data_IF_581178899958
#
_entry.id   IF_581178899958
#
_cell.length_a   1.000
_cell.length_b   1.000
_cell.length_c   1.000
_cell.angle_alpha   90.00
_cell.angle_beta   90.00
_cell.angle_gamma   90.00
#
_symmetry.space_group_name_H-M   'P 1'
#
loop_
_entity.id
_entity.type
_entity.pdbx_description
1 polymer ?
#
# COMPACT_ATOMS: atom_id res chain seq x y z
N UNK A 1 51.47 39.01 -33.19
CA UNK A 1 50.34 38.77 -33.44
C UNK A 1 50.77 37.42 -33.19
N UNK A 2 50.85 36.95 -31.96
CA UNK A 2 51.00 34.92 -31.65
C UNK A 2 49.90 34.39 -31.39
N UNK A 3 49.64 33.59 -32.39
CA UNK A 3 48.57 32.12 -31.49
C UNK A 3 48.54 31.42 -33.17
N UNK A 4 49.05 30.35 -33.23
CA UNK A 4 48.94 29.30 -34.07
C UNK A 4 48.03 28.15 -33.22
N UNK A 5 47.37 27.20 -33.88
CA UNK A 5 46.66 26.20 -33.21
C UNK A 5 47.20 24.79 -34.08
N UNK A 6 47.89 24.17 -33.51
CA UNK A 6 48.71 22.83 -33.88
C UNK A 6 46.98 22.33 -33.77
N UNK A 7 47.34 21.34 -34.85
CA UNK A 7 46.54 19.41 -34.70
C UNK A 7 46.31 18.87 -36.10
N UNK A 8 47.24 18.74 -37.04
CA UNK A 8 46.62 17.85 -38.15
C UNK A 8 47.18 16.66 -38.03
N UNK A 9 46.75 15.54 -38.76
CA UNK A 9 47.02 14.35 -38.95
C UNK A 9 45.20 13.55 -38.19
N UNK A 10 44.03 13.18 -39.38
CA UNK A 10 43.99 12.69 -40.29
C UNK A 10 44.19 10.97 -40.11
N UNK A 11 42.33 10.55 -40.05
CA UNK A 11 42.14 8.95 -40.58
C UNK A 11 42.46 7.70 -40.13
N UNK A 12 41.76 7.40 -40.00
CA UNK A 12 41.88 5.59 -40.24
C UNK A 12 40.14 5.12 -40.16
N UNK A 13 39.31 4.71 -41.23
CA UNK A 13 38.20 3.85 -41.82
C UNK A 13 38.19 2.89 -42.40
N UNK A 14 39.39 2.00 -41.43
CA UNK A 14 39.23 0.40 -42.00
C UNK A 14 39.03 -0.64 -40.75
N UNK A 15 37.71 -0.72 -40.43
CA UNK A 15 37.74 -1.68 -39.33
C UNK A 15 36.42 -1.74 -38.36
N UNK A 16 35.38 -2.41 -38.85
CA UNK A 16 34.43 -2.91 -38.67
C UNK A 16 34.07 -3.29 -37.35
N UNK A 17 34.56 -3.35 -36.26
CA UNK A 17 34.53 -4.05 -34.87
C UNK A 17 33.41 -2.62 -34.10
N UNK A 18 32.14 -3.34 -33.66
CA UNK A 18 31.54 -2.58 -32.83
C UNK A 18 32.30 -2.50 -31.59
N UNK A 19 31.88 -1.68 -30.79
CA UNK A 19 32.49 -0.85 -29.80
C UNK A 19 32.44 -1.76 -28.38
N UNK A 20 31.49 -2.66 -28.27
CA UNK A 20 31.47 -3.99 -27.66
C UNK A 20 32.32 -5.18 -27.52
N UNK A 21 33.47 -4.77 -28.70
CA UNK A 21 34.61 -6.01 -28.68
C UNK A 21 35.84 -5.42 -28.03
N UNK A 22 36.00 -4.18 -27.88
CA UNK A 22 37.15 -3.34 -27.36
C UNK A 22 36.81 -3.49 -25.52
N UNK A 23 36.05 -3.51 -25.01
CA UNK A 23 35.41 -3.83 -23.91
C UNK A 23 35.90 -5.56 -22.76
N UNK A 24 36.58 -6.16 -23.64
CA UNK A 24 37.13 -7.26 -23.34
C UNK A 24 38.78 -7.10 -22.91
N UNK A 25 38.83 -6.78 -21.68
CA UNK A 25 39.67 -7.16 -20.83
C UNK A 25 39.37 -6.92 -19.18
N UNK A 26 38.47 -8.31 -19.37
CA UNK A 26 38.01 -8.37 -17.90
C UNK A 26 38.85 -9.80 -17.47
N UNK A 27 39.47 -9.65 -16.36
CA UNK A 27 40.09 -10.65 -15.73
C UNK A 27 39.77 -11.49 -15.69
N UNK A 28 40.35 -12.75 -15.68
CA UNK A 28 40.25 -14.54 -15.36
C UNK A 28 39.54 -14.13 -13.82
N UNK A 29 38.00 -14.76 -13.92
CA UNK A 29 37.58 -14.48 -12.51
C UNK A 29 35.92 -14.62 -12.77
N UNK A 30 35.64 -16.03 -13.04
CA UNK A 30 34.16 -15.42 -13.51
C UNK A 30 33.32 -14.34 -12.49
N UNK A 31 32.67 -13.55 -12.71
CA UNK A 31 31.63 -12.91 -12.01
C UNK A 31 30.59 -13.32 -12.84
N UNK A 32 29.71 -14.19 -12.34
CA UNK A 32 28.36 -14.54 -12.70
C UNK A 32 27.18 -13.67 -13.33
N UNK A 33 27.26 -12.80 -14.14
CA UNK A 33 26.21 -11.62 -14.17
C UNK A 33 25.21 -11.39 -13.64
N UNK A 34 24.35 -12.39 -12.91
CA UNK A 34 23.58 -13.33 -12.30
C UNK A 34 23.23 -13.46 -11.10
N UNK A 35 24.70 -13.63 -10.55
CA UNK A 35 24.82 -14.22 -9.19
C UNK A 35 25.11 -13.10 -8.24
N UNK A 36 24.99 -11.82 -8.40
CA UNK A 36 24.60 -10.76 -7.85
C UNK A 36 23.61 -9.70 -8.10
N UNK A 37 22.48 -10.00 -8.81
CA UNK A 37 21.43 -9.07 -9.07
C UNK A 37 20.43 -9.84 -8.22
N UNK A 38 20.42 -9.71 -7.33
CA UNK A 38 18.93 -9.79 -6.44
C UNK A 38 17.91 -8.85 -7.06
N UNK A 39 17.25 -9.34 -7.47
CA UNK A 39 16.14 -8.98 -8.11
C UNK A 39 14.90 -8.67 -6.83
N UNK A 40 15.09 -7.06 -6.58
CA UNK A 40 13.62 -7.12 -5.01
C UNK A 40 14.96 -6.33 -3.98
N UNK A 41 16.09 -5.53 -4.42
CA UNK A 41 16.87 -4.78 -3.77
C UNK A 41 15.41 -3.51 -2.84
N UNK A 42 14.60 -3.83 -2.48
CA UNK A 42 14.02 -2.91 -0.94
C UNK A 42 15.78 -3.23 -0.25
N UNK A 43 15.14 -1.68 0.28
CA UNK A 43 16.93 -1.01 1.17
C UNK A 43 16.71 -1.90 2.46
N UNK A 44 16.35 -3.17 2.41
CA UNK A 44 16.00 -3.86 3.63
C UNK A 44 17.21 -4.60 4.38
N UNK A 45 17.37 -4.41 5.44
CA UNK A 45 18.91 -4.92 6.27
C UNK A 45 18.71 -6.36 5.81
N UNK A 46 19.95 -7.45 5.28
CA UNK A 46 19.57 -8.44 5.94
C UNK A 46 19.66 -8.79 7.42
N UNK A 47 18.33 -9.11 7.30
CA UNK A 47 17.90 -9.24 8.67
C UNK A 47 18.56 -10.90 9.01
N UNK A 48 19.69 -11.03 8.72
CA UNK A 48 20.51 -12.90 8.54
C UNK A 48 20.88 -12.44 10.26
N UNK A 49 20.02 -13.30 11.36
CA UNK A 49 20.71 -13.96 12.24
C UNK A 49 20.36 -15.36 12.37
N UNK A 50 21.72 -16.10 12.54
CA UNK A 50 21.22 -17.88 13.02
C UNK A 50 20.49 -18.19 13.85
N UNK A 51 20.85 -17.81 14.66
CA UNK A 51 20.03 -17.84 16.69
C UNK A 51 18.88 -17.01 16.47
N UNK A 52 17.70 -18.09 16.82
CA UNK A 52 16.57 -17.25 17.70
C UNK A 52 16.80 -16.23 18.56
N UNK A 53 15.98 -14.88 18.76
CA UNK A 53 15.85 -13.74 19.57
C UNK A 53 14.88 -13.75 20.49
N UNK A 54 15.42 -13.43 21.49
CA UNK A 54 14.21 -13.14 22.65
C UNK A 54 13.60 -11.58 22.35
N UNK A 55 12.56 -11.17 22.63
CA UNK A 55 12.22 -9.69 22.67
C UNK A 55 11.19 -9.60 23.67
N UNK A 56 11.05 -8.40 24.57
CA UNK A 56 10.08 -7.79 25.43
C UNK A 56 8.92 -7.18 24.22
N UNK A 57 7.48 -7.14 24.41
CA UNK A 57 6.80 -6.41 23.77
C UNK A 57 5.53 -6.21 25.03
N UNK A 58 5.50 -5.10 25.37
CA UNK A 58 4.59 -4.74 26.12
C UNK A 58 4.68 -5.64 27.64
N UNK A 59 5.75 -5.44 27.93
CA UNK A 59 5.88 -6.89 28.94
C UNK A 59 6.04 -8.02 29.08
N UNK A 60 5.40 -8.58 27.73
CA UNK A 60 5.67 -10.36 27.54
C UNK A 60 6.93 -10.26 26.91
N UNK A 61 7.32 -11.62 27.16
CA UNK A 61 8.44 -12.38 26.59
C UNK A 61 8.44 -12.80 25.12
N UNK A 62 8.49 -12.92 23.95
CA UNK A 62 7.91 -13.74 22.63
C UNK A 62 9.92 -13.50 22.18
N UNK A 63 10.03 -15.04 21.76
CA UNK A 63 10.81 -15.66 21.43
C UNK A 63 10.55 -16.38 19.70
N UNK A 64 11.72 -15.35 18.87
CA UNK A 64 11.81 -15.25 17.86
C UNK A 64 12.51 -16.26 16.83
N UNK A 65 11.89 -16.77 15.73
CA UNK A 65 12.87 -16.86 14.69
C UNK A 65 14.05 -16.43 14.37
N UNK A 66 14.93 -17.12 13.99
CA UNK A 66 15.93 -15.95 12.82
C UNK A 66 15.41 -15.33 12.04
N UNK A 67 16.02 -14.44 11.95
CA UNK A 67 15.79 -13.01 10.82
C UNK A 67 14.23 -13.02 11.06
N UNK A 68 13.79 -12.28 12.10
CA UNK A 68 12.48 -11.68 12.46
C UNK A 68 12.60 -10.69 12.56
N UNK A 69 11.47 -9.65 12.35
CA UNK A 69 11.48 -7.76 12.69
C UNK A 69 10.92 -7.73 13.51
N UNK A 70 10.56 -6.47 14.37
CA UNK A 70 9.74 -5.90 15.65
C UNK A 70 8.47 -6.35 15.57
N UNK A 71 8.24 -6.24 14.55
CA UNK A 71 6.52 -6.60 13.81
C UNK A 71 6.41 -8.01 13.97
N UNK A 72 7.15 -8.66 13.91
CA UNK A 72 6.86 -10.40 13.95
C UNK A 72 6.59 -10.46 15.03
N UNK A 73 7.46 -9.86 16.38
CA UNK A 73 7.48 -10.06 17.63
C UNK A 73 5.96 -9.45 18.51
N UNK A 74 5.90 -8.20 17.54
CA UNK A 74 4.11 -7.36 17.69
C UNK A 74 3.07 -7.99 17.72
N UNK A 75 3.18 -9.18 16.37
CA UNK A 75 2.19 -10.02 16.03
C UNK A 75 1.60 -10.54 16.75
N UNK A 76 3.03 -11.83 17.29
CA UNK A 76 2.60 -12.77 18.20
C UNK A 76 2.34 -12.41 19.70
N UNK A 77 2.37 -11.34 20.26
CA UNK A 77 2.04 -10.65 21.94
C UNK A 77 0.99 -9.62 21.37
N UNK A 78 -0.14 -10.16 22.70
CA UNK A 78 -1.25 -9.33 23.03
C UNK A 78 -0.90 -7.61 23.30
N UNK A 79 -0.82 -7.63 22.15
CA UNK A 79 -0.20 -5.77 22.54
C UNK A 79 -1.27 -4.70 23.07
N UNK A 80 -0.86 -3.77 23.99
CA UNK A 80 -1.51 -2.92 24.55
C UNK A 80 -2.45 -1.85 23.24
N UNK A 81 -2.06 -1.80 21.89
CA UNK A 81 -2.52 -1.02 21.17
C UNK A 81 -2.37 -1.53 20.14
N UNK A 82 -3.17 -1.55 18.60
CA UNK A 82 -2.93 -1.73 17.52
C UNK A 82 -1.38 -0.86 16.74
N UNK A 83 -1.12 -2.01 16.48
CA UNK A 83 0.37 -1.67 15.70
C UNK A 83 0.31 -2.10 13.79
N UNK A 84 -0.33 -0.81 13.30
CA UNK A 84 -0.87 -0.99 11.81
C UNK A 84 0.20 -1.29 11.14
N UNK A 85 0.89 -2.05 9.67
CA UNK A 85 1.99 -2.11 8.96
C UNK A 85 1.27 -1.99 7.27
N UNK A 86 0.37 -1.11 6.88
CA UNK A 86 0.09 -0.92 5.82
C UNK A 86 0.60 -1.19 4.33
N UNK A 87 2.36 -0.98 4.62
CA UNK A 87 2.92 -1.44 3.66
C UNK A 87 4.15 -2.15 3.96
N UNK A 88 3.69 -2.95 4.59
CA UNK A 88 3.96 -4.57 4.58
C UNK A 88 3.49 -5.80 4.72
N UNK A 89 3.90 -6.32 3.57
CA UNK A 89 3.57 -7.75 3.11
C UNK A 89 3.28 -9.04 3.82
N UNK A 90 3.36 -9.64 4.62
CA UNK A 90 3.55 -10.94 4.91
C UNK A 90 3.68 -12.33 4.57
N UNK A 91 2.86 -11.79 3.99
CA UNK A 91 2.06 -13.58 3.01
C UNK A 91 3.34 -13.60 1.46
N UNK A 92 3.98 -12.69 1.35
CA UNK A 92 5.04 -13.32 0.32
C UNK A 92 6.81 -12.74 0.65
N UNK A 93 7.16 -13.61 1.32
CA UNK A 93 8.94 -13.38 1.63
C UNK A 93 9.46 -12.41 0.49
N UNK A 94 9.13 -12.41 -1.11
CA UNK A 94 9.37 -11.39 -1.66
C UNK A 94 8.78 -9.65 -2.00
N UNK A 95 7.84 -9.92 -0.62
CA UNK A 95 7.63 -8.17 -0.81
C UNK A 95 8.05 -7.50 0.89
N UNK A 96 9.12 -6.87 0.71
CA UNK A 96 9.55 -6.91 1.90
C UNK A 96 8.85 -5.09 2.49
N UNK A 97 9.26 -4.98 4.32
CA UNK A 97 8.83 -4.23 4.44
C UNK A 97 9.33 -2.64 4.49
N UNK A 98 8.95 -1.49 3.64
CA UNK A 98 9.89 -0.67 3.22
C UNK A 98 9.74 0.74 4.29
N UNK A 99 9.01 -0.05 5.38
CA UNK A 99 8.90 1.66 6.41
C UNK A 99 8.30 2.56 5.76
N UNK A 100 7.68 3.13 4.62
CA UNK A 100 7.23 3.85 4.00
C UNK A 100 6.08 4.73 4.80
N UNK A 101 4.76 3.84 4.81
CA UNK A 101 3.68 4.60 5.83
C UNK A 101 4.01 4.81 7.17
N UNK A 102 4.77 4.44 8.02
CA UNK A 102 5.15 4.83 9.52
C UNK A 102 3.79 4.69 10.20
N UNK A 103 3.02 3.39 9.75
CA UNK A 103 1.94 3.05 10.98
C UNK A 103 2.06 2.23 11.50
N UNK A 104 3.48 1.51 11.54
CA UNK A 104 3.74 0.57 12.44
C UNK A 104 5.31 1.01 13.69
N UNK A 105 4.68 2.15 13.92
CA UNK A 105 5.65 3.45 14.90
C UNK A 105 5.62 2.19 16.21
N UNK A 106 7.19 2.05 17.03
CA UNK A 106 6.86 1.41 18.38
C UNK A 106 8.01 1.98 19.26
N UNK A 107 8.26 2.40 20.40
CA UNK A 107 8.88 2.71 21.10
C UNK A 107 9.69 1.67 21.74
N UNK A 108 10.99 1.34 21.22
CA UNK A 108 12.43 0.85 22.42
C UNK A 108 13.07 1.99 22.73
N UNK A 109 13.09 0.90 24.21
CA UNK A 109 14.16 1.43 25.05
C UNK A 109 15.62 1.63 25.04
N UNK A 110 16.34 1.01 23.34
CA UNK A 110 17.63 1.46 23.20
C UNK A 110 17.66 2.62 22.02
N UNK A 111 16.95 2.30 21.09
CA UNK A 111 16.60 2.96 19.88
C UNK A 111 15.70 4.25 19.76
N UNK A 112 14.75 4.40 20.45
CA UNK A 112 13.52 5.35 20.71
C UNK A 112 12.94 4.33 19.81
N UNK A 113 12.11 5.47 19.21
CA UNK A 113 11.33 5.53 17.89
C UNK A 113 11.68 4.97 16.56
N UNK A 114 11.03 3.86 16.49
CA UNK A 114 11.45 2.92 15.26
C UNK A 114 10.32 2.27 14.81
N UNK A 115 10.45 1.87 13.31
CA UNK A 115 9.28 1.75 12.31
C UNK A 115 9.51 -0.45 12.93
N UNK A 116 8.46 -0.43 13.09
CA UNK A 116 8.39 -2.25 13.79
C UNK A 116 9.11 -3.02 12.62
N UNK A 117 8.25 -2.24 11.30
CA UNK A 117 7.82 -3.68 9.90
C UNK A 117 9.11 -3.91 9.62
N UNK A 118 10.29 -3.13 9.33
CA UNK A 118 11.57 -3.50 8.97
C UNK A 118 12.53 -3.07 9.93
N UNK A 119 12.33 -3.41 11.00
CA UNK A 119 13.67 -3.10 12.34
C UNK A 119 13.99 -4.35 12.60
N UNK A 120 15.18 -5.03 12.47
CA UNK A 120 15.44 -6.42 12.96
C UNK A 120 15.10 -6.82 14.78
N UNK A 121 14.77 -7.52 14.68
CA UNK A 121 14.49 -7.81 16.53
C UNK A 121 16.03 -8.69 16.70
N UNK A 122 16.46 -7.86 17.68
CA UNK A 122 17.31 -8.01 19.08
C UNK A 122 17.43 -8.35 19.99
N UNK A 123 18.43 -9.16 20.60
CA UNK A 123 18.27 -10.05 21.50
C UNK A 123 18.01 -9.00 22.64
N UNK A 124 17.25 -9.09 23.85
CA UNK A 124 16.70 -8.42 24.65
C UNK A 124 15.99 -6.75 25.13
N UNK A 125 15.92 -6.76 23.42
CA UNK A 125 14.87 -5.55 23.72
C UNK A 125 13.61 -5.55 24.05
N UNK A 126 13.17 -3.85 24.43
CA UNK A 126 12.29 -3.85 25.47
C UNK A 126 11.61 -2.71 24.29
N UNK A 127 9.88 -3.63 23.73
CA UNK A 127 9.36 -2.89 22.73
C UNK A 127 7.99 -2.18 23.61
N UNK A 128 7.65 -1.08 23.56
CA UNK A 128 6.64 -0.73 23.97
C UNK A 128 5.84 0.08 22.78
N UNK A 129 4.39 -0.72 22.57
CA UNK A 129 3.38 -0.49 21.60
C UNK A 129 2.86 1.26 21.58
N UNK A 130 2.15 1.26 22.95
CA UNK A 130 1.14 2.40 23.46
C UNK A 130 1.69 3.34 24.32
N UNK A 131 3.14 3.72 24.14
CA UNK A 131 3.62 5.14 24.64
C UNK A 131 2.86 6.38 23.91
N UNK A 132 3.25 7.44 24.52
CA UNK A 132 2.30 8.75 24.25
C UNK A 132 2.87 9.47 22.94
N UNK A 133 4.00 8.86 22.87
CA UNK A 133 4.79 9.16 21.27
C UNK A 133 5.22 8.46 20.15
N UNK A 134 4.53 6.76 20.68
CA UNK A 134 4.61 5.78 19.87
C UNK A 134 3.14 5.92 18.67
N UNK A 135 2.18 6.44 19.89
CA UNK A 135 0.50 6.84 19.59
C UNK A 135 0.55 7.49 18.79
N UNK A 136 1.07 8.98 19.01
CA UNK A 136 1.05 10.17 18.12
C UNK A 136 1.78 10.24 17.28
N UNK A 137 2.60 9.58 17.24
CA UNK A 137 3.38 8.91 15.91
C UNK A 137 2.81 8.75 14.63
N UNK A 138 2.12 7.36 15.05
CA UNK A 138 1.46 6.02 14.51
C UNK A 138 -0.19 7.34 13.62
N UNK A 139 -1.01 7.81 14.61
CA UNK A 139 -1.86 8.71 14.55
C UNK A 139 -1.43 9.94 13.55
N UNK A 140 -0.21 10.44 13.12
CA UNK A 140 0.46 11.96 12.74
C UNK A 140 0.36 11.20 11.22
N UNK A 141 0.87 10.16 11.41
CA UNK A 141 1.17 9.07 9.76
C UNK A 141 0.50 8.76 9.16
N UNK A 142 -0.99 8.23 10.08
CA UNK A 142 -2.19 7.97 9.20
C UNK A 142 -2.91 9.21 8.44
N UNK A 143 -2.95 10.25 9.43
CA UNK A 143 -3.77 11.32 8.82
C UNK A 143 -2.67 11.87 7.63
N UNK A 144 -1.08 11.56 7.72
CA UNK A 144 -0.93 12.21 6.34
C UNK A 144 -0.82 11.33 5.25
N UNK A 145 -0.99 9.99 5.65
CA UNK A 145 -1.36 8.74 4.60
C UNK A 145 -2.88 9.30 4.07
N UNK A 146 -4.05 9.98 4.89
CA UNK A 146 -5.61 10.09 4.52
C UNK A 146 -5.52 11.42 4.39
N UNK A 147 -4.32 12.17 4.36
CA UNK A 147 -4.57 13.57 3.72
C UNK A 147 -4.03 13.44 1.62
N UNK A 148 -3.34 12.72 1.74
CA UNK A 148 -3.19 12.50 -0.15
C UNK A 148 -4.16 10.97 -0.24
N UNK A 149 -5.07 10.58 0.56
CA UNK A 149 -5.90 9.68 0.06
C UNK A 149 -7.62 10.37 -0.83
N UNK A 150 -7.97 10.15 -1.61
CA UNK A 150 -9.64 10.31 -1.85
C UNK A 150 -10.51 8.87 -0.66
N UNK A 151 -11.06 9.98 0.39
CA UNK A 151 -12.24 8.96 0.78
C UNK A 151 -13.48 8.89 0.32
N UNK A 152 -13.43 8.75 -0.49
CA UNK A 152 -14.80 8.26 -1.28
C UNK A 152 -14.73 6.49 -1.40
N UNK A 153 -15.02 6.37 -0.16
CA UNK A 153 -15.31 5.12 0.01
C UNK A 153 -16.33 4.17 -0.08
N UNK A 154 -17.90 5.29 -0.43
CA UNK A 154 -19.07 4.50 -0.77
C UNK A 154 -18.78 4.12 -2.51
N UNK A 155 -18.21 4.53 -2.95
CA UNK A 155 -18.13 3.77 -4.61
C UNK A 155 -16.51 3.04 -4.74
N UNK A 156 -16.30 2.86 -3.83
CA UNK A 156 -14.57 2.26 -3.84
C UNK A 156 -15.19 0.67 -3.91
N UNK A 157 -14.29 0.09 -5.32
CA UNK A 157 -13.94 -1.27 -5.76
C UNK A 157 -13.47 -2.18 -4.40
N UNK A 158 -12.96 -1.12 -3.27
CA UNK A 158 -12.05 -2.34 -2.25
C UNK A 158 -12.89 -2.05 -0.75
N UNK A 159 -14.21 -1.43 -0.86
CA UNK A 159 -14.98 -0.81 0.13
C UNK A 159 -15.16 -2.29 0.89
N UNK A 160 -15.24 -1.94 2.56
CA UNK A 160 -15.99 -3.46 3.63
C UNK A 160 -14.27 -4.41 3.35
N UNK A 161 -13.69 -4.40 2.61
CA UNK A 161 -11.82 -4.83 2.70
C UNK A 161 -10.67 -4.50 2.18
N UNK A 162 -10.77 -2.96 2.28
CA UNK A 162 -9.50 -1.79 2.83
C UNK A 162 -8.87 -1.75 4.00
N UNK A 163 -7.92 -2.28 3.93
CA UNK A 163 -6.57 -2.09 5.13
C UNK A 163 -6.62 -1.23 5.93
N UNK A 164 -6.70 0.04 4.86
CA UNK A 164 -6.38 1.67 5.02
C UNK A 164 -8.09 2.08 6.36
N UNK A 165 -9.24 1.46 5.45
CA UNK A 165 -10.42 1.81 5.92
C UNK A 165 -10.51 1.21 7.63
N UNK A 166 -10.06 -0.15 7.45
CA UNK A 166 -9.86 -0.66 8.74
C UNK A 166 -9.07 -0.47 9.98
N UNK A 167 -7.71 0.11 9.46
CA UNK A 167 -7.09 0.92 10.33
C UNK A 167 -7.59 2.30 10.79
N UNK A 168 -8.05 3.14 9.91
CA UNK A 168 -8.76 4.62 10.18
C UNK A 168 -9.70 3.85 11.28
N UNK A 169 -11.01 2.99 11.13
CA UNK A 169 -11.59 2.29 12.39
C UNK A 169 -11.36 2.64 13.32
N UNK A 170 -10.42 1.38 13.48
CA UNK A 170 -9.48 1.39 14.49
C UNK A 170 -8.95 1.95 15.44
N UNK A 171 -8.54 3.34 15.00
CA UNK A 171 -7.97 4.20 15.21
C UNK A 171 -8.78 5.34 15.36
N UNK A 172 -10.07 5.01 15.34
CA UNK A 172 -11.11 6.25 15.79
C UNK A 172 -11.19 7.47 15.06
N UNK A 173 -10.95 7.12 13.43
CA UNK A 173 -10.66 8.76 12.79
C UNK A 173 -11.88 9.55 11.95
N UNK A 174 -11.95 10.74 12.75
CA UNK A 174 -13.29 11.04 12.34
C UNK A 174 -12.90 11.90 11.43
N UNK A 175 -11.92 12.39 11.62
CA UNK A 175 -11.34 13.56 10.51
C UNK A 175 -9.78 13.84 10.06
N UNK A 176 -9.51 13.69 9.13
CA UNK A 176 -8.03 13.55 8.58
C UNK A 176 -7.71 15.51 9.13
N UNK A 177 -6.43 15.60 10.21
CA UNK A 177 -5.97 16.87 11.02
C UNK A 177 -5.65 17.19 9.62
N UNK A 178 -5.25 17.39 8.68
CA UNK A 178 -4.57 17.76 7.51
C UNK A 178 -5.20 18.13 6.10
N UNK A 179 -6.06 17.51 6.27
CA UNK A 179 -7.43 17.60 5.12
C UNK A 179 -7.03 16.53 4.26
N UNK A 180 -8.04 16.56 2.75
CA UNK A 180 -8.08 15.30 2.30
C UNK A 180 -7.81 16.05 0.66
N UNK A 181 -7.87 15.12 0.17
CA UNK A 181 -7.63 15.38 -1.27
C UNK A 181 -8.32 16.08 -2.03
N UNK A 182 -9.77 15.81 -2.30
CA UNK A 182 -11.14 16.05 -2.60
C UNK A 182 -10.98 17.87 -2.23
N UNK A 183 -10.47 17.93 -0.89
CA UNK A 183 -10.66 19.73 -0.48
C UNK A 183 -10.25 20.43 -1.13
N UNK A 184 -9.05 20.53 -1.84
CA UNK A 184 -7.88 21.44 -2.57
C UNK A 184 -7.34 21.09 -4.35
N UNK A 185 -7.48 19.51 -4.54
CA UNK A 185 -6.77 19.19 -5.71
C UNK A 185 -8.15 18.67 -7.03
N UNK A 186 -7.78 18.83 -8.20
CA UNK A 186 -8.22 18.14 -9.05
C UNK A 186 -7.93 16.86 -9.22
N UNK A 187 -8.76 15.97 -9.04
CA UNK A 187 -8.63 14.37 -9.27
C UNK A 187 -7.96 13.68 -10.89
N UNK A 188 -6.75 12.85 -10.35
CA UNK A 188 -6.27 12.29 -11.54
C UNK A 188 -7.21 12.14 -12.13
N UNK A 189 -7.59 11.56 -13.61
CA UNK A 189 -8.21 10.66 -14.21
C UNK A 189 -8.15 9.20 -13.64
N UNK A 190 -9.49 8.17 -13.53
CA UNK A 190 -9.09 7.35 -13.46
C UNK A 190 -8.38 6.17 -14.69
N UNK A 191 -7.66 5.61 -14.30
CA UNK A 191 -7.32 4.46 -15.61
C UNK A 191 -8.11 3.46 -15.76
N UNK A 192 -9.22 2.96 -16.71
CA UNK A 192 -9.81 2.18 -16.96
C UNK A 192 -9.27 1.43 -18.09
N UNK A 193 -8.50 1.90 -19.00
CA UNK A 193 -8.31 1.47 -20.03
C UNK A 193 -7.94 -0.42 -20.05
N UNK A 194 -7.63 -1.13 -18.89
CA UNK A 194 -7.18 -2.07 -19.16
C UNK A 194 -8.58 -2.87 -18.60
N UNK A 195 -9.20 -4.12 -19.55
CA UNK A 195 -10.54 -4.52 -18.96
C UNK A 195 -10.69 -5.35 -17.76
N UNK A 196 -9.38 -5.55 -17.32
CA UNK A 196 -9.34 -6.45 -16.05
C UNK A 196 -8.74 -5.82 -14.85
N UNK A 197 -8.10 -4.45 -14.88
CA UNK A 197 -7.51 -3.65 -13.96
C UNK A 197 -7.65 -2.32 -14.16
N UNK A 198 -8.46 -1.39 -12.74
CA UNK A 198 -8.41 -0.13 -12.84
C UNK A 198 -7.32 0.34 -11.95
N UNK A 199 -6.87 1.54 -12.25
CA UNK A 199 -5.74 2.22 -11.51
C UNK A 199 -6.40 3.64 -11.11
N UNK A 200 -6.88 3.44 -10.01
CA UNK A 200 -7.54 5.30 -9.33
C UNK A 200 -6.04 5.64 -8.58
N UNK A 201 -4.91 6.52 -9.15
CA UNK A 201 -3.76 7.14 -8.14
C UNK A 201 -4.51 8.03 -7.06
N UNK A 202 -5.94 8.19 -7.37
CA UNK A 202 -6.03 9.24 -6.12
C UNK A 202 -6.56 8.53 -4.51
N UNK A 203 -6.75 6.67 -4.94
CA UNK A 203 -6.56 6.33 -3.98
C UNK A 203 -5.28 5.64 -3.10
N UNK A 204 -4.03 6.04 -3.99
CA UNK A 204 -2.76 4.82 -3.65
C UNK A 204 -2.00 6.21 -2.11
N UNK A 205 -1.58 5.02 -1.68
CA UNK A 205 -0.89 5.74 -0.52
C UNK A 205 0.52 5.41 -0.63
N UNK A 206 1.18 5.31 -1.75
CA UNK A 206 2.54 5.14 -2.44
C UNK A 206 3.18 4.34 -1.57
N UNK A 207 2.26 3.10 -1.14
CA UNK A 207 3.31 2.07 -0.04
C UNK A 207 4.23 1.93 -1.25
N UNK A 208 4.17 1.56 -2.31
CA UNK A 208 5.24 0.57 -3.45
C UNK A 208 4.46 -1.17 -3.60
N UNK A 209 4.31 -1.48 -2.55
CA UNK A 209 3.61 -3.37 -2.43
C UNK A 209 3.48 -3.72 -3.97
N UNK A 210 2.65 -2.94 -4.62
CA UNK A 210 2.00 -3.25 -5.93
C UNK A 210 3.45 -3.32 -7.24
N UNK A 211 4.47 -2.73 -6.99
CA UNK A 211 5.59 -2.32 -7.69
C UNK A 211 6.63 -3.60 -7.57
N UNK A 212 6.68 -3.70 -6.38
CA UNK A 212 7.15 -4.99 -5.83
C UNK A 212 6.59 -6.08 -6.49
N UNK A 213 5.47 -6.97 -5.97
CA UNK A 213 4.62 -7.37 -6.69
C UNK A 213 4.89 -7.63 -8.15
N UNK A 214 4.57 -6.79 -9.25
CA UNK A 214 5.28 -6.70 -10.51
C UNK A 214 6.39 -7.27 -10.42
N UNK A 215 7.27 -5.79 -10.17
CA UNK A 215 8.78 -6.61 -10.76
C UNK A 215 9.50 -7.64 -10.17
N UNK A 216 9.47 -8.22 -8.80
CA UNK A 216 10.29 -8.98 -8.06
C UNK A 216 9.57 -10.24 -7.73
N UNK A 217 8.26 -9.91 -7.62
CA UNK A 217 7.33 -11.38 -7.44
C UNK A 217 7.38 -11.80 -8.88
N UNK A 218 6.97 -11.45 -9.54
CA UNK A 218 6.05 -11.60 -11.07
C UNK A 218 7.30 -11.50 -12.33
N UNK A 219 8.11 -11.01 -11.60
CA UNK A 219 9.28 -10.25 -13.09
C UNK A 219 8.64 -10.26 -13.90
N UNK A 220 7.33 -9.03 -14.14
CA UNK A 220 6.67 -8.68 -15.20
C UNK A 220 7.80 -6.99 -15.95
N UNK A 221 8.27 -6.71 -14.51
CA UNK A 221 8.87 -5.45 -15.05
C UNK A 221 8.09 -4.34 -15.60
N UNK A 222 6.70 -3.97 -15.06
CA UNK A 222 5.93 -3.18 -15.75
C UNK A 222 5.24 -1.95 -14.79
N UNK A 223 5.02 -1.96 -13.61
CA UNK A 223 4.86 -1.09 -12.86
C UNK A 223 5.80 0.27 -12.15
N UNK A 224 6.14 1.09 -11.93
CA UNK A 224 7.37 1.83 -11.23
C UNK A 224 6.71 2.73 -10.47
N UNK A 225 7.32 3.62 -9.59
CA UNK A 225 6.85 5.04 -8.86
C UNK A 225 7.70 5.93 -9.80
N UNK A 226 6.66 6.70 -10.16
CA UNK A 226 6.89 8.14 -11.09
C UNK A 226 6.31 9.58 -10.42
N UNK A 227 7.76 10.18 -10.67
CA UNK A 227 7.34 11.78 -10.24
C UNK A 227 8.30 12.06 -9.26
N UNK A 228 8.08 13.02 -8.29
CA UNK A 228 8.82 13.88 -7.07
C UNK A 228 8.21 14.55 -6.27
N UNK A 229 8.10 13.89 -4.90
CA UNK A 229 7.65 14.48 -3.67
C UNK A 229 5.75 14.72 -4.01
N UNK A 230 5.47 15.92 -3.80
CA UNK A 230 3.95 16.20 -4.29
C UNK A 230 3.01 15.56 -5.10
N UNK A 231 4.01 14.64 -6.58
CA UNK A 231 3.07 14.30 -7.96
C UNK A 231 4.01 13.04 -7.86
N UNK A 232 4.05 12.16 -6.76
CA UNK A 232 4.98 11.13 -6.62
C UNK A 232 3.48 9.84 -6.97
N UNK A 233 3.44 8.93 -8.02
CA UNK A 233 2.41 8.25 -8.41
C UNK A 233 2.81 7.26 -8.46
N UNK A 234 1.84 6.34 -9.28
CA UNK A 234 2.07 4.58 -9.70
C UNK A 234 2.45 5.05 -11.48
N UNK A 235 3.79 4.79 -11.95
CA UNK A 235 3.20 4.80 -13.59
C UNK A 235 3.65 3.62 -14.11
N UNK A 236 4.47 3.54 -15.64
CA UNK A 236 4.56 2.14 -16.11
C UNK A 236 5.98 2.18 -16.69
N UNK A 237 6.97 1.38 -16.73
CA UNK A 237 8.14 1.37 -16.61
C UNK A 237 8.64 1.51 -18.30
N UNK A 238 7.24 1.45 -19.48
CA UNK A 238 7.82 1.66 -20.67
C UNK A 238 7.51 2.85 -21.29
N UNK A 239 7.29 3.74 -20.55
CA UNK A 239 6.25 5.07 -20.06
C UNK A 239 5.23 5.66 -20.48
N UNK A 240 4.23 4.26 -20.61
CA UNK A 240 2.76 4.37 -21.28
C UNK A 240 2.26 5.56 -20.24
N UNK A 241 1.04 6.13 -20.48
CA UNK A 241 0.16 7.06 -19.79
C UNK A 241 -0.83 5.99 -18.93
N UNK A 242 -1.60 4.81 -19.98
CA UNK A 242 -2.31 4.12 -19.32
C UNK A 242 -2.22 2.13 -19.39
N UNK A 243 -2.87 1.60 -18.65
CA UNK A 243 -2.42 0.04 -18.19
C UNK A 243 -2.44 -0.88 -19.23
N UNK A 244 -3.66 0.16 -20.58
CA UNK A 244 -3.62 -0.80 -22.13
C UNK A 244 -2.28 -0.19 -22.76
N UNK A 245 -1.55 0.90 -22.63
CA UNK A 245 -0.43 1.09 -23.12
C UNK A 245 0.37 0.22 -22.73
N UNK A 246 0.51 -0.25 -21.74
CA UNK A 246 1.82 -0.88 -20.96
C UNK A 246 2.35 -2.19 -21.41
N UNK A 247 3.34 -2.67 -20.96
CA UNK A 247 3.40 -4.51 -21.34
C UNK A 247 2.68 -5.30 -20.26
N UNK A 248 1.50 -4.99 -19.49
CA UNK A 248 0.92 -5.47 -18.78
C UNK A 248 0.23 -7.01 -19.30
N UNK A 249 0.38 -7.86 -18.50
CA UNK A 249 -0.60 -9.47 -18.92
C UNK A 249 -1.75 -9.28 -18.09
N UNK A 250 -2.29 -8.36 -16.88
CA UNK A 250 -3.33 -8.69 -16.24
C UNK A 250 -3.43 -9.66 -15.39
N UNK A 251 -1.82 -10.23 -15.03
CA UNK A 251 -1.89 -11.44 -14.14
C UNK A 251 -2.63 -10.93 -12.12
N UNK A 252 -3.00 -9.48 -12.06
CA UNK A 252 -3.63 -9.52 -10.52
C UNK A 252 -3.04 -9.10 -9.75
N UNK A 253 -1.59 -9.44 -9.57
CA UNK A 253 -1.12 -9.29 -8.47
C UNK A 253 -0.79 -8.14 -7.53
N UNK A 254 -0.65 -7.40 -8.42
CA UNK A 254 -0.60 -5.86 -7.63
C UNK A 254 -1.74 -5.44 -7.37
N UNK A 255 -2.96 -6.03 -7.84
CA UNK A 255 -4.45 -5.58 -7.37
C UNK A 255 -4.65 -6.55 -6.11
N UNK A 256 -4.25 -7.45 -5.79
CA UNK A 256 -4.06 -8.65 -4.35
C UNK A 256 -3.51 -8.00 -4.05
N UNK A 257 -2.22 -7.50 -3.89
CA UNK A 257 -1.31 -6.71 -2.52
C UNK A 257 -1.55 -5.32 -1.77
N UNK A 258 -2.81 -4.76 -3.07
CA UNK A 258 -2.87 -3.45 -2.49
C UNK A 258 -3.49 -2.60 -1.02
N UNK A 259 -3.09 -2.24 -0.23
CA UNK A 259 -3.84 -2.22 0.99
C UNK A 259 -5.33 -1.20 0.79
N UNK A 260 -5.63 -0.71 -0.80
CA UNK A 260 -6.61 -0.06 -0.97
C UNK A 260 -7.19 0.03 -2.13
N UNK A 261 -7.79 1.15 -2.25
CA UNK A 261 -8.61 1.05 -3.58
C UNK A 261 -7.97 1.84 -4.71
N UNK A 262 -6.84 1.60 -4.88
CA UNK A 262 -5.59 2.30 -6.16
C UNK A 262 -5.84 1.24 -7.40
N UNK A 263 -5.50 0.37 -6.85
CA UNK A 263 -6.19 -0.80 -7.70
C UNK A 263 -7.27 -1.88 -7.70
N UNK A 264 -7.65 -2.62 -8.76
CA UNK A 264 -9.13 -2.71 -8.18
C UNK A 264 -9.29 -3.87 -9.66
N UNK A 265 -9.67 -4.88 -9.27
CA UNK A 265 -10.31 -5.72 -10.43
C UNK A 265 -11.33 -4.84 -11.08
N UNK A 266 -11.55 -4.92 -12.31
CA UNK A 266 -12.97 -4.40 -13.63
C UNK A 266 -13.27 -5.61 -13.59
N UNK A 267 -14.48 -4.90 -13.90
CA UNK A 267 -15.68 -5.90 -14.70
C UNK A 267 -16.14 -7.82 -14.39
N UNK A 268 -15.06 -8.32 -13.22
CA UNK A 268 -15.42 -9.06 -12.46
C UNK A 268 -16.81 -8.60 -11.00
N UNK A 269 -17.77 -8.34 -11.97
CA UNK A 269 -18.46 -7.99 -10.50
C UNK A 269 -18.39 -9.23 -9.70
N UNK A 270 -18.72 -8.99 -8.58
CA UNK A 270 -18.66 -9.94 -7.46
C UNK A 270 -18.06 -11.68 -7.39
N UNK A 271 -16.96 -11.89 -8.22
CA UNK A 271 -17.16 -13.48 -8.43
C UNK A 271 -16.09 -13.86 -7.81
N UNK A 272 -14.75 -13.11 -7.88
CA UNK A 272 -13.25 -13.13 -6.94
C UNK A 272 -13.53 -12.66 -5.63
N UNK A 273 -14.28 -11.57 -5.12
CA UNK A 273 -14.41 -10.61 -3.99
C UNK A 273 -15.50 -10.85 -2.83
N UNK A 274 -16.29 -11.81 -3.34
CA UNK A 274 -17.70 -12.10 -2.45
C UNK A 274 -16.36 -12.99 -1.48
N UNK A 275 -17.03 -12.75 -0.17
CA UNK A 275 -16.16 -13.43 1.17
C UNK A 275 -17.03 -14.49 1.18
N UNK A 276 -17.13 -15.76 -0.14
CA UNK A 276 -17.84 -17.32 -0.03
C UNK A 276 -17.39 -17.55 1.32
N UNK A 277 -18.25 -17.39 2.61
CA UNK A 277 -18.16 -18.29 3.79
C UNK A 277 -17.18 -19.41 3.50
N UNK A 278 -15.87 -19.18 4.31
CA UNK A 278 -14.94 -20.56 3.94
C UNK A 278 -13.94 -20.11 3.19
N UNK A 279 -14.11 -18.92 2.02
CA UNK A 279 -12.84 -18.42 1.32
C UNK A 279 -12.48 -17.16 1.66
N UNK A 280 -11.53 -16.90 2.48
CA UNK A 280 -10.79 -16.15 2.48
C UNK A 280 -9.48 -16.39 1.84
N UNK A 281 -8.43 -15.16 1.31
CA UNK A 281 -7.03 -15.86 0.75
C UNK A 281 -6.17 -16.38 2.28
N UNK A 282 -6.32 -16.30 3.07
CA UNK A 282 -5.73 -17.30 4.32
C UNK A 282 -6.37 -18.72 4.19
N UNK A 283 -7.48 -18.67 3.27
CA UNK A 283 -7.64 -20.39 3.15
C UNK A 283 -7.30 -20.37 2.00
N UNK A 284 -7.23 -19.86 0.64
CA UNK A 284 -7.02 -20.52 -0.40
C UNK A 284 -5.23 -20.53 -0.28
N UNK A 285 -4.47 -20.60 0.12
CA UNK A 285 -2.94 -21.08 0.33
C UNK A 285 -2.82 -21.61 1.83
N UNK A 286 -3.23 -23.05 2.09
CA UNK A 286 -2.47 -23.76 3.45
C UNK A 286 -3.44 -23.78 4.90
N UNK A 287 -4.12 -24.87 4.79
CA UNK A 287 -4.65 -25.77 5.52
C UNK A 287 -5.88 -25.24 6.38
N UNK A 288 -7.00 -26.14 6.29
CA UNK A 288 -8.12 -26.13 6.87
C UNK A 288 -8.65 -26.29 7.81
N UNK A 289 -8.94 -25.72 8.80
CA UNK A 289 -9.14 -25.55 10.13
C UNK A 289 -11.01 -25.08 10.23
N UNK A 290 -11.71 -26.32 9.95
CA UNK A 290 -13.29 -26.31 10.50
C UNK A 290 -13.76 -25.92 11.92
N UNK A 291 -14.60 -25.40 12.48
CA UNK A 291 -15.57 -25.66 13.51
C UNK A 291 -14.79 -24.29 14.13
N UNK A 292 -15.85 -23.24 14.62
CA UNK A 292 -17.63 -23.59 14.25
C UNK A 292 -17.95 -22.07 14.08
N UNK A 293 -18.72 -21.82 13.18
CA UNK A 293 -19.80 -20.96 12.87
C UNK A 293 -20.86 -20.53 13.77
N UNK A 294 -21.03 -20.70 15.23
CA UNK A 294 -22.17 -20.08 15.71
C UNK A 294 -22.01 -19.14 16.34
N UNK A 295 -22.92 -18.43 16.18
CA UNK A 295 -23.33 -17.21 16.96
C UNK A 295 -23.09 -15.88 16.41
N UNK A 296 -23.78 -15.28 15.15
CA UNK A 296 -23.93 -13.58 15.56
C UNK A 296 -25.19 -13.41 14.66
N UNK A 297 -26.36 -12.82 15.61
CA UNK A 297 -27.30 -12.58 14.64
C UNK A 297 -27.26 -11.16 13.96
N UNK A 298 -27.49 -11.60 12.56
CA UNK A 298 -27.72 -10.29 11.45
C UNK A 298 -28.45 -9.24 11.94
N UNK A 299 -28.28 -7.86 12.12
CA UNK A 299 -29.08 -6.84 11.46
C UNK A 299 -29.27 -6.13 10.67
N UNK A 300 -29.84 -6.81 9.86
CA UNK A 300 -30.32 -6.22 8.60
C UNK A 300 -30.87 -4.96 8.89
N UNK A 301 -30.46 -3.93 8.26
CA UNK A 301 -31.46 -2.59 8.06
C UNK A 301 -32.08 -2.83 7.43
N UNK A 302 -33.27 -2.43 7.74
CA UNK A 302 -34.71 -2.50 7.13
C UNK A 302 -34.99 -2.05 5.37
N UNK A 303 -35.17 -2.44 4.41
CA UNK A 303 -35.63 -1.64 2.86
C UNK A 303 -36.86 -1.00 3.39
N UNK A 304 -37.10 0.30 3.13
CA UNK A 304 -37.95 1.13 2.97
C UNK A 304 -38.80 0.47 2.02
N UNK A 305 -39.76 -0.05 2.65
CA UNK A 305 -41.18 -0.56 1.70
C UNK A 305 -42.27 1.09 1.87
N UNK A 306 -42.65 0.87 0.30
CA UNK A 306 -43.44 2.21 0.11
C UNK A 306 -45.32 1.20 0.19
N UNK A 307 -45.67 1.22 0.94
CA UNK A 307 -47.23 1.42 1.13
C UNK A 307 -47.89 2.30 0.67
N UNK A 308 -48.67 2.35 0.41
CA UNK A 308 -49.77 3.28 -0.05
C UNK A 308 -51.14 3.15 0.51
N UNK A 309 -51.65 3.97 1.92
CA UNK A 309 -52.80 4.44 2.07
C UNK A 309 -53.51 4.94 1.74
N UNK A 310 -54.65 5.51 0.81
CA UNK A 310 -55.47 6.37 0.54
C UNK A 310 -56.09 6.71 1.89
N UNK A 311 -55.96 8.11 2.63
CA UNK A 311 -56.32 9.08 3.77
C UNK A 311 -57.15 10.17 3.14
N UNK A 312 -57.93 10.69 2.35
CA UNK A 312 -58.59 12.01 2.09
C UNK A 312 -58.15 12.99 3.59
N UNK A 313 -57.93 14.51 2.79
CA UNK A 313 -57.39 15.48 3.65
C UNK A 313 -58.48 16.13 4.54
N UNK A 314 -57.46 16.25 5.88
CA UNK A 314 -58.31 17.40 6.59
C UNK A 314 -57.70 18.80 7.06
N UNK A 315 -58.41 19.72 6.28
CA UNK A 315 -58.15 21.34 6.39
C UNK A 315 -58.69 21.52 7.47
N UNK A 316 -57.79 22.04 8.45
CA UNK A 316 -57.73 23.11 9.45
C UNK A 316 -56.79 23.98 9.08
N UNK A 317 -57.47 25.29 9.45
CA UNK A 317 -57.70 26.86 9.38
C UNK A 317 -56.77 27.15 10.50
N UNK A 318 -55.51 28.10 10.38
CA UNK A 318 -54.90 28.81 11.37
C UNK A 318 -54.11 29.55 10.95
N UNK A 319 -53.79 31.01 10.58
CA UNK A 319 -53.21 31.87 9.83
C UNK A 319 -51.91 32.30 10.66
N UNK A 320 -51.10 32.83 10.11
CA UNK A 320 -50.42 33.79 10.91
C UNK A 320 -48.74 33.20 11.29
N UNK A 321 -47.46 33.49 10.70
CA UNK A 321 -47.26 34.77 9.48
C UNK A 321 -45.84 34.60 9.44
N UNK A 322 -45.72 35.12 8.07
CA UNK A 322 -44.29 36.12 7.86
C UNK A 322 -42.95 35.12 8.04
N UNK A 323 -42.52 34.87 6.74
CA UNK A 323 -41.32 35.23 6.41
C UNK A 323 -41.00 34.99 5.05
N UNK A 324 -41.83 36.41 4.34
CA UNK A 324 -40.81 36.86 2.73
C UNK A 324 -39.82 37.39 3.22
N UNK A 325 -38.50 36.90 2.04
CA UNK A 325 -37.69 37.43 1.09
C UNK A 325 -36.91 36.53 0.40
N UNK A 326 -37.74 36.39 -1.32
CA UNK A 326 -37.63 37.08 -2.31
C UNK A 326 -36.18 37.20 -2.68
N UNK A 327 -35.64 36.38 -3.45
CA UNK A 327 -34.73 36.22 -4.55
C UNK A 327 -34.91 37.18 -5.34
N UNK A 328 -33.90 38.39 -5.72
CA UNK A 328 -34.09 38.67 -6.86
C UNK A 328 -32.45 39.09 -7.54
N UNK A 329 -32.51 38.75 -8.54
CA UNK A 329 -31.30 38.84 -10.07
C UNK A 329 -30.62 39.98 -9.39
#
# INVERSE_FOLDING_TARGET
>A
MDSDPIWDDAHDTTGTEPIWKKSRRVREGQVEINAVLATGTATDPDVTSDETTTITVDGQSITLEPSSTVLDGVAEADTNESVPALCSYQKDDRIGPRSACRTCMVESDEYGLIPSCSFPAREGMDIQTDTPTASETRDVNLDLVLGGHNLLCTTCGKNGRCELQEVSIENEVEHPRYGVVHDNEELEPIDESSPFIQIDRNKCILCNRCVEACNDVQVAGVLRMEGQAGDMRIGFQNGAETMMGSTCISCGHCVTVCPTGALVEQNLVEAATLPVPGFTHSNSVGKTMGEEYTSRPRRMTPMYTEEHTEAEPKIDEQTDSIWQYSDNE
#
